data_IF_446153536675
#
_entry.id   IF_446153536675
#
_cell.length_a   1.000
_cell.length_b   1.000
_cell.length_c   1.000
_cell.angle_alpha   90.00
_cell.angle_beta   90.00
_cell.angle_gamma   90.00
#
_symmetry.space_group_name_H-M   'P 1'
#
loop_
_entity.id
_entity.type
_entity.pdbx_description
1 polymer ?
#
# COMPACT_ATOMS: atom_id res chain seq x y z
N UNK A 1 -16.32 -10.88 8.32
CA UNK A 1 -16.32 -9.74 7.53
C UNK A 1 -15.16 -9.47 7.30
N UNK A 2 -14.37 -8.94 6.04
CA UNK A 2 -12.89 -8.47 5.73
C UNK A 2 -12.69 -7.13 5.97
N UNK A 3 -11.66 -6.90 6.76
CA UNK A 3 -11.13 -5.42 6.71
C UNK A 3 -9.98 -5.32 6.78
N UNK A 4 -9.71 -4.27 5.95
CA UNK A 4 -7.75 -3.62 5.83
C UNK A 4 -8.18 -2.07 6.62
N UNK A 5 -7.12 -2.14 7.74
CA UNK A 5 -7.00 -1.15 8.65
C UNK A 5 -5.54 -0.53 8.20
N UNK A 6 -5.02 0.52 7.72
CA UNK A 6 -4.24 1.58 7.67
C UNK A 6 -3.90 1.93 9.37
N UNK A 7 -2.44 1.84 9.17
CA UNK A 7 -1.90 2.85 10.13
C UNK A 7 -0.37 3.12 10.16
N UNK A 8 -0.23 4.47 10.83
CA UNK A 8 0.81 4.99 10.40
C UNK A 8 0.96 6.68 10.84
N UNK A 9 2.01 7.32 10.58
CA UNK A 9 2.24 8.85 11.07
C UNK A 9 1.35 9.82 10.05
N UNK A 10 0.53 10.70 10.95
CA UNK A 10 -0.17 11.22 10.05
C UNK A 10 0.96 12.48 9.44
N UNK A 11 1.30 13.18 10.09
CA UNK A 11 2.68 13.93 9.37
C UNK A 11 4.14 13.63 9.26
N UNK A 12 5.00 13.81 8.43
CA UNK A 12 5.87 13.43 8.37
C UNK A 12 7.10 14.63 7.63
N UNK A 13 8.13 14.86 8.23
CA UNK A 13 8.89 16.07 7.29
C UNK A 13 9.70 15.51 6.55
N UNK A 14 10.08 16.59 5.59
CA UNK A 14 10.63 16.22 4.37
C UNK A 14 12.17 15.44 4.38
N UNK A 15 13.14 14.40 3.35
CA UNK A 15 13.72 13.54 3.89
C UNK A 15 14.26 12.50 4.67
N UNK A 16 12.42 12.33 5.50
CA UNK A 16 12.87 11.05 6.05
C UNK A 16 11.61 9.79 5.82
N UNK A 17 11.76 9.15 6.16
CA UNK A 17 10.57 7.73 6.03
C UNK A 17 9.69 7.66 6.41
N UNK A 18 9.08 7.29 5.58
CA UNK A 18 7.23 7.27 5.76
C UNK A 18 7.11 5.73 5.98
N UNK A 19 6.88 5.03 7.55
CA UNK A 19 6.28 4.00 7.55
C UNK A 19 4.82 3.56 7.89
N UNK A 20 4.13 2.99 7.11
CA UNK A 20 2.63 2.47 7.16
C UNK A 20 2.68 1.26 7.16
N UNK A 21 1.64 0.57 8.07
CA UNK A 21 1.02 -0.56 8.10
C UNK A 21 -0.51 -0.71 7.83
N UNK A 22 -0.82 -1.80 7.03
CA UNK A 22 -2.04 -2.24 6.99
C UNK A 22 -2.42 -3.77 7.76
N UNK A 23 -3.19 -3.67 8.72
CA UNK A 23 -3.87 -4.66 9.29
C UNK A 23 -4.79 -5.32 8.95
N UNK A 24 -4.68 -6.71 8.50
CA UNK A 24 -5.90 -7.42 7.90
C UNK A 24 -6.77 -8.34 8.95
N UNK A 25 -7.99 -8.84 8.55
CA UNK A 25 -8.43 -9.19 8.87
C UNK A 25 -9.62 -9.74 8.24
N UNK A 26 -10.13 -10.84 8.60
CA UNK A 26 -11.66 -11.59 7.76
C UNK A 26 -11.28 -12.75 6.57
N UNK A 27 -9.27 -12.53 6.27
CA UNK A 27 -8.68 -13.57 5.47
C UNK A 27 -7.55 -13.76 5.86
N UNK A 28 -6.68 -15.01 4.95
CA UNK A 28 -5.47 -15.32 5.05
C UNK A 28 -4.20 -14.37 4.13
N UNK A 29 -3.71 -13.93 4.60
CA UNK A 29 -2.52 -13.14 3.54
C UNK A 29 -1.92 -13.61 2.88
N UNK A 30 -1.34 -14.99 2.69
CA UNK A 30 -0.84 -16.48 1.97
C UNK A 30 -1.54 -16.76 1.08
N UNK A 31 -3.03 -16.10 0.50
CA UNK A 31 -3.89 -16.79 -0.75
C UNK A 31 -4.07 -15.58 -1.18
N UNK A 32 -3.78 -14.24 -1.07
CA UNK A 32 -4.26 -12.83 -1.55
C UNK A 32 -2.86 -12.40 -1.85
N UNK A 33 -3.29 -11.23 -3.07
CA UNK A 33 -2.16 -10.13 -3.54
C UNK A 33 -2.66 -8.87 -2.28
N UNK A 34 -1.86 -8.01 -1.96
CA UNK A 34 -2.06 -6.78 -1.49
C UNK A 34 -1.32 -5.98 -1.96
N UNK A 35 -1.86 -4.67 -2.21
CA UNK A 35 -1.37 -2.97 -2.76
C UNK A 35 -1.65 -2.00 -1.96
N UNK A 36 -0.51 -1.26 -1.94
CA UNK A 36 -1.00 0.03 -1.79
C UNK A 36 -1.42 0.87 -2.74
N UNK A 37 -2.25 1.92 -2.97
CA UNK A 37 -2.48 2.90 -3.86
C UNK A 37 -2.78 4.12 -2.76
N UNK A 38 -2.03 5.21 -3.51
CA UNK A 38 -2.19 6.58 -3.07
C UNK A 38 -2.95 7.63 -4.09
N UNK A 39 -3.64 8.88 -3.27
CA UNK A 39 -4.51 9.58 -3.98
C UNK A 39 -3.96 10.78 -3.75
N UNK A 40 -3.17 12.02 -3.96
CA UNK A 40 -3.29 13.21 -3.99
C UNK A 40 -4.20 13.78 -3.91
N UNK A 41 -4.45 15.18 -3.41
CA UNK A 41 -5.85 15.94 -3.45
C UNK A 41 -5.84 16.19 -4.81
N UNK A 42 -6.90 16.54 -5.33
CA UNK A 42 -7.21 17.14 -6.78
C UNK A 42 -6.76 15.54 -8.25
N UNK A 43 -6.00 14.54 -7.49
CA UNK A 43 -5.42 13.65 -8.24
C UNK A 43 -6.35 12.12 -8.80
N UNK A 44 -6.61 11.65 -9.49
CA UNK A 44 -6.56 10.13 -10.01
C UNK A 44 -5.59 9.52 -8.62
N UNK A 45 -6.39 7.99 -8.44
CA UNK A 45 -5.57 6.83 -7.78
C UNK A 45 -4.73 6.48 -8.24
N UNK A 46 -3.41 6.26 -8.13
CA UNK A 46 -1.95 5.71 -8.29
C UNK A 46 -1.37 4.64 -7.87
N UNK A 47 -1.00 3.68 -8.44
CA UNK A 47 -0.60 2.37 -8.02
C UNK A 47 0.62 2.78 -7.22
N UNK A 48 1.11 2.33 -5.99
CA UNK A 48 2.72 2.52 -5.36
C UNK A 48 3.22 1.17 -5.51
N UNK A 49 2.96 0.34 -4.74
CA UNK A 49 3.46 -1.02 -5.32
C UNK A 49 2.34 -2.26 -4.41
N UNK A 50 2.41 -3.36 -5.31
CA UNK A 50 1.27 -4.88 -4.97
C UNK A 50 2.29 -5.99 -5.27
N UNK A 51 1.78 -6.62 -4.15
CA UNK A 51 2.55 -8.28 -4.37
C UNK A 51 1.93 -9.24 -4.61
N UNK A 52 2.46 -10.25 -5.45
CA UNK A 52 1.58 -11.47 -6.12
C UNK A 52 0.95 -12.28 -4.90
N UNK A 53 0.72 -13.24 -4.91
CA UNK A 53 0.40 -14.24 -3.99
C UNK A 53 1.51 -15.23 -4.23
N UNK A 54 2.39 -15.52 -5.48
CA UNK A 54 3.83 -16.00 -5.59
C UNK A 54 4.55 -15.79 -4.74
N UNK A 55 4.68 -13.96 -4.50
CA UNK A 55 5.78 -13.59 -4.12
C UNK A 55 6.49 -12.82 -5.34
N UNK A 56 6.14 -12.49 -6.30
CA UNK A 56 6.40 -11.26 -7.02
C UNK A 56 5.76 -9.74 -6.46
N UNK A 57 6.73 -9.23 -7.05
CA UNK A 57 6.13 -7.57 -6.47
C UNK A 57 6.25 -6.60 -7.69
N UNK A 58 5.67 -6.07 -7.84
CA UNK A 58 4.92 -4.72 -9.25
C UNK A 58 5.58 -3.64 -8.09
N UNK A 59 5.87 -2.93 -8.80
CA UNK A 59 6.24 -1.14 -7.84
C UNK A 59 6.09 -0.41 -9.07
N UNK A 60 5.53 0.93 -8.67
CA UNK A 60 5.29 2.10 -9.74
C UNK A 60 7.08 2.58 -10.16
N UNK A 61 7.56 2.63 -10.98
CA UNK A 61 8.29 3.03 -11.21
C UNK A 61 9.09 4.12 -11.13
N UNK A 62 8.37 5.52 -10.79
CA UNK A 62 9.15 6.64 -10.25
C UNK A 62 8.97 6.32 -8.53
N UNK A 63 8.66 5.67 -8.01
CA UNK A 63 8.79 5.26 -6.38
C UNK A 63 9.60 4.36 -6.01
N UNK A 64 9.97 3.54 -7.15
CA UNK A 64 10.59 2.01 -6.90
C UNK A 64 12.15 2.29 -6.03
N UNK A 65 12.76 3.00 -6.25
CA UNK A 65 14.46 3.39 -6.15
C UNK A 65 14.04 4.39 -4.56
N UNK A 66 12.97 4.19 -3.91
CA UNK A 66 12.67 4.93 -2.62
C UNK A 66 11.94 3.83 -1.69
N UNK A 67 10.96 2.82 -2.38
CA UNK A 67 9.65 1.95 -1.55
C UNK A 67 10.47 0.60 -1.39
N UNK A 68 9.98 0.06 0.04
CA UNK A 68 9.97 -1.32 0.41
C UNK A 68 8.94 -1.38 0.93
N UNK A 69 8.24 -3.00 0.80
CA UNK A 69 6.75 -3.68 0.90
C UNK A 69 7.48 -5.26 1.73
N UNK A 70 6.85 -5.43 2.87
CA UNK A 70 7.10 -6.43 3.47
C UNK A 70 5.73 -6.76 3.98
N UNK A 71 5.06 -8.00 3.69
CA UNK A 71 4.19 -8.94 4.10
C UNK A 71 4.56 -9.83 4.65
N UNK A 72 3.92 -9.59 6.22
CA UNK A 72 4.07 -10.43 7.17
C UNK A 72 2.89 -11.64 7.53
N UNK A 73 2.97 -12.44 6.76
CA UNK A 73 1.66 -13.32 7.48
C UNK A 73 1.44 -14.14 8.70
N UNK A 74 2.36 -14.18 9.41
CA UNK A 74 2.05 -14.11 10.45
C UNK A 74 1.50 -13.09 11.61
N UNK A 75 1.91 -12.24 11.08
CA UNK A 75 0.84 -10.69 12.33
C UNK A 75 -0.28 -10.52 11.00
N UNK A 76 -0.83 -11.13 10.22
CA UNK A 76 -1.42 -10.55 9.20
C UNK A 76 -1.86 -9.04 8.87
N UNK A 77 -0.30 -8.51 8.42
CA UNK A 77 0.29 -7.40 8.07
C UNK A 77 1.34 -7.12 7.11
N UNK A 78 0.60 -5.84 6.28
CA UNK A 78 1.57 -5.89 5.07
C UNK A 78 1.93 -4.21 5.28
N UNK A 79 3.24 -3.96 5.44
CA UNK A 79 4.18 -2.63 5.83
C UNK A 79 4.45 -2.15 4.47
N UNK A 80 4.56 -0.78 4.13
CA UNK A 80 4.83 -0.17 3.52
C UNK A 80 5.85 1.09 3.83
N UNK A 81 7.49 1.20 3.42
CA UNK A 81 8.39 2.22 3.93
C UNK A 81 8.99 2.49 2.34
N UNK A 82 8.55 4.23 2.86
CA UNK A 82 9.00 5.12 1.47
C UNK A 82 10.40 5.94 2.00
N UNK A 83 11.49 5.55 1.84
CA UNK A 83 12.37 6.33 1.97
C UNK A 83 12.45 8.21 1.46
N UNK A 84 13.05 8.98 1.71
CA UNK A 84 13.43 10.48 1.51
C UNK A 84 12.35 11.14 0.98
N UNK A 85 11.37 11.00 1.89
CA UNK A 85 9.89 11.75 1.29
C UNK A 85 9.60 13.56 0.93
N UNK A 86 9.28 13.46 0.06
CA UNK A 86 9.25 14.43 -0.38
C UNK A 86 7.35 15.21 -0.38
N UNK A 87 7.34 16.46 -0.26
CA UNK A 87 5.84 16.82 0.04
C UNK A 87 4.46 16.68 -0.83
N UNK A 88 5.31 16.19 -2.66
CA UNK A 88 4.49 15.60 -3.38
C UNK A 88 4.35 14.09 -3.04
N UNK A 89 4.93 13.72 -2.07
CA UNK A 89 4.14 12.04 -1.37
C UNK A 89 3.29 12.73 -0.18
N UNK A 90 2.76 13.76 -0.24
CA UNK A 90 1.28 13.62 0.68
C UNK A 90 0.10 13.33 -0.40
N UNK A 91 -0.76 12.17 0.38
CA UNK A 91 -1.71 11.50 -0.15
C UNK A 91 -2.51 10.55 0.58
N UNK A 92 -3.41 10.36 0.97
CA UNK A 92 -4.33 9.08 1.06
C UNK A 92 -3.73 8.11 0.63
N UNK A 93 -3.30 7.21 1.55
CA UNK A 93 -2.54 6.06 1.55
C UNK A 93 -3.89 4.80 1.34
N UNK A 94 -4.10 3.96 0.62
CA UNK A 94 -4.96 3.03 1.20
C UNK A 94 -4.49 1.44 0.76
N UNK A 95 -4.72 0.46 1.50
CA UNK A 95 -3.81 -1.13 1.21
C UNK A 95 -5.57 -1.48 0.43
N UNK A 96 -4.82 -2.30 -0.62
CA UNK A 96 -5.88 -2.81 -1.08
C UNK A 96 -5.63 -4.97 -0.92
N UNK A 97 -7.10 -4.94 -1.54
CA UNK A 97 -7.06 -6.90 -1.15
C UNK A 97 -7.12 -7.08 -2.99
N UNK A 98 -6.46 -8.03 -3.26
CA UNK A 98 -6.55 -8.28 -4.75
C UNK A 98 -6.57 -9.42 -5.25
N UNK A 99 -7.41 -10.14 -6.21
CA UNK A 99 -7.89 -11.06 -6.41
C UNK A 99 -7.32 -11.32 -8.10
N UNK A 100 -6.14 -12.67 -8.42
CA UNK A 100 -5.71 -12.86 -9.59
C UNK A 100 -6.87 -13.58 -10.38
N UNK A 101 -7.80 -13.01 -11.43
CA UNK A 101 -8.78 -13.28 -12.46
C UNK A 101 -7.55 -14.38 -13.25
N UNK A 102 -7.95 -15.85 -13.37
CA UNK A 102 -7.21 -16.44 -14.16
C UNK A 102 -7.21 -16.74 -15.28
N UNK A 103 -8.13 -15.75 -16.39
CA UNK A 103 -8.05 -15.29 -17.58
C UNK A 103 -7.59 -14.73 -18.19
N UNK A 104 -7.33 -13.78 -17.59
CA UNK A 104 -6.30 -12.23 -17.88
C UNK A 104 -5.14 -11.49 -17.79
N UNK A 105 -4.62 -12.09 -16.70
CA UNK A 105 -3.53 -11.48 -15.58
C UNK A 105 -3.98 -10.34 -15.35
N UNK A 106 -5.23 -9.51 -15.03
CA UNK A 106 -5.41 -8.26 -14.21
C UNK A 106 -5.45 -8.51 -12.69
N UNK A 107 -5.35 -8.11 -12.11
CA UNK A 107 -5.77 -7.89 -10.61
C UNK A 107 -7.01 -7.45 -10.27
N UNK A 108 -7.90 -7.89 -10.06
CA UNK A 108 -9.06 -7.18 -9.64
C UNK A 108 -8.93 -6.85 -8.18
N UNK A 109 -9.76 -5.28 -8.12
CA UNK A 109 -9.93 -4.91 -6.11
C UNK A 109 -10.98 -5.46 -5.68
N UNK A 110 -10.79 -6.63 -4.46
CA UNK A 110 -12.39 -7.18 -4.27
C UNK A 110 -12.43 -6.19 -3.20
N UNK A 111 -11.54 -5.51 -2.19
CA UNK A 111 -11.47 -4.22 -1.10
C UNK A 111 -10.45 -3.46 -1.00
N UNK A 112 -11.24 -2.39 -0.59
CA UNK A 112 -10.24 -1.12 0.01
C UNK A 112 -10.09 -0.95 1.76
N UNK A 113 -9.16 -0.59 1.90
CA UNK A 113 -8.96 -0.02 3.18
C UNK A 113 -9.82 1.77 3.60
N UNK A 114 -9.74 2.02 5.02
CA UNK A 114 -10.07 3.17 4.78
C UNK A 114 -9.77 4.12 4.12
N UNK A 115 -8.17 4.25 3.93
CA UNK A 115 -7.47 5.02 3.85
C UNK A 115 -6.91 5.75 4.99
N UNK A 116 -5.73 6.58 4.84
CA UNK A 116 -4.84 6.96 5.93
C UNK A 116 -3.79 8.20 5.03
N UNK A 117 -4.89 9.26 5.38
CA UNK A 117 -3.76 11.04 5.32
C UNK A 117 -2.49 10.83 6.00
N UNK A 118 -1.49 11.16 4.64
CA UNK A 118 -0.65 11.44 4.79
C UNK A 118 -0.35 12.89 4.49
N UNK A 119 0.51 13.78 5.46
CA UNK A 119 0.83 15.08 4.89
C UNK A 119 2.81 15.13 5.33
N UNK A 120 3.23 15.21 4.14
CA UNK A 120 4.72 15.89 4.10
C UNK A 120 4.84 17.53 4.10
N UNK A 121 5.35 18.00 5.78
CA UNK A 121 5.58 19.38 5.74
C UNK A 121 6.31 19.03 7.19
N UNK A 122 7.05 20.62 6.93
CA UNK A 122 8.25 20.68 7.66
C UNK A 122 7.17 21.50 9.17
#
# INVERSE_FOLDING_TARGET
>A
QVQLRESGPSLVKPSQTLSLTCTVSGFSLSNYAIGWVRQAPGKAPEWVVDTDVDGGTAYNPALKSRLSITKDNSKSQVSLSLNGVTPEDTATYYCVKLSRESAWLFFHVDAWGQGLLITISS
#
